data_IF_103067394801
#
_entry.id   IF_103067394801
#
_cell.length_a   1.000
_cell.length_b   1.000
_cell.length_c   1.000
_cell.angle_alpha   90.00
_cell.angle_beta   90.00
_cell.angle_gamma   90.00
#
_symmetry.space_group_name_H-M   'P 1'
#
loop_
_entity.id
_entity.type
_entity.pdbx_description
1 polymer ?
#
# COMPACT_ATOMS: atom_id res chain seq x y z
N UNK A 1 11.19 -0.95 -18.28
CA UNK A 1 9.79 -0.27 -17.78
C UNK A 1 8.61 -0.76 -18.51
N UNK A 2 7.71 -2.04 -17.71
CA UNK A 2 6.83 -1.54 -18.66
C UNK A 2 5.32 -1.06 -18.33
N UNK A 3 4.91 -0.82 -19.39
CA UNK A 3 3.54 -0.01 -19.14
C UNK A 3 2.33 -0.67 -18.84
N UNK A 4 1.84 -0.45 -17.63
CA UNK A 4 0.47 -1.16 -17.27
C UNK A 4 -0.48 -1.25 -18.45
N UNK A 5 -1.36 -2.71 -18.72
CA UNK A 5 -2.44 -2.77 -19.45
C UNK A 5 -3.52 -1.92 -18.75
N UNK A 6 -4.50 -1.31 -20.40
CA UNK A 6 -5.85 -0.48 -19.72
C UNK A 6 -6.88 -0.68 -18.95
N UNK A 7 -6.99 -1.75 -18.32
CA UNK A 7 -8.21 -1.98 -17.72
C UNK A 7 -7.34 -1.82 -16.09
N UNK A 8 -5.81 -1.95 -16.10
CA UNK A 8 -5.40 -1.85 -14.44
C UNK A 8 -5.06 -0.69 -14.64
N UNK A 9 -5.21 0.32 -15.40
CA UNK A 9 -5.20 1.97 -15.54
C UNK A 9 -6.24 2.32 -14.84
N UNK A 10 -7.36 1.94 -15.08
CA UNK A 10 -8.61 2.39 -14.92
C UNK A 10 -8.95 1.95 -13.72
N UNK A 11 -8.59 1.16 -13.02
CA UNK A 11 -8.31 0.73 -11.54
C UNK A 11 -8.03 1.87 -10.73
N UNK A 12 -6.49 2.42 -11.15
CA UNK A 12 -5.84 2.95 -10.48
C UNK A 12 -6.71 4.46 -10.36
N UNK A 13 -6.79 4.86 -11.67
CA UNK A 13 -7.17 6.30 -11.93
C UNK A 13 -8.65 6.31 -11.53
N UNK A 14 -9.54 5.43 -10.72
CA UNK A 14 -10.82 6.39 -10.30
C UNK A 14 -10.59 6.55 -8.98
N UNK A 15 -9.83 6.28 -8.17
CA UNK A 15 -9.51 6.19 -6.92
C UNK A 15 -8.88 7.47 -6.22
N UNK A 16 -9.22 8.51 -6.93
CA UNK A 16 -8.62 9.90 -6.54
C UNK A 16 -9.49 10.71 -5.55
N UNK A 17 -10.60 9.84 -5.17
CA UNK A 17 -11.81 10.85 -4.50
C UNK A 17 -11.92 9.59 -2.84
N UNK A 18 -11.35 8.83 -2.74
CA UNK A 18 -11.19 8.30 -1.10
C UNK A 18 -11.23 9.66 -0.63
N UNK A 19 -12.07 10.01 0.08
CA UNK A 19 -12.19 10.93 1.16
C UNK A 19 -11.78 10.55 2.45
N UNK A 20 -11.13 11.05 3.25
CA UNK A 20 -10.37 10.52 4.71
C UNK A 20 -11.62 9.77 5.71
N UNK A 21 -11.95 8.94 6.05
CA UNK A 21 -12.71 8.50 7.16
C UNK A 21 -13.08 9.63 8.10
N UNK A 22 -13.73 9.72 8.38
CA UNK A 22 -14.11 10.68 9.77
C UNK A 22 -14.22 9.61 10.74
N UNK A 23 -13.50 9.80 11.93
CA UNK A 23 -14.17 9.07 13.26
C UNK A 23 -15.44 9.38 13.38
N UNK A 24 -15.97 8.06 13.73
CA UNK A 24 -17.51 7.26 13.91
C UNK A 24 -17.18 6.91 15.08
N UNK A 25 -17.62 7.86 16.06
CA UNK A 25 -17.59 6.70 17.99
C UNK A 25 -18.68 5.20 17.70
N UNK A 26 -18.99 4.90 16.77
CA UNK A 26 -20.38 3.64 16.92
C UNK A 26 -19.11 2.76 16.15
N UNK A 27 -18.52 3.06 15.05
CA UNK A 27 -16.83 2.11 14.60
C UNK A 27 -16.27 1.53 15.92
N UNK A 28 -15.75 0.51 15.87
CA UNK A 28 -14.51 0.00 16.76
C UNK A 28 -13.29 0.41 15.99
N UNK A 29 -12.12 0.40 17.26
CA UNK A 29 -10.97 1.24 16.73
C UNK A 29 -10.11 -0.30 16.53
N UNK A 30 -9.19 0.09 15.83
CA UNK A 30 -8.26 -1.20 16.11
C UNK A 30 -7.29 -0.90 16.90
N UNK A 31 -6.62 -2.45 17.11
CA UNK A 31 -5.47 -2.18 18.08
C UNK A 31 -4.28 -1.18 17.85
N UNK A 32 -3.67 -0.93 18.50
CA UNK A 32 -3.05 0.11 18.81
C UNK A 32 -1.49 -0.11 18.46
N UNK A 33 -0.28 -0.01 17.66
CA UNK A 33 0.77 -0.39 17.34
C UNK A 33 1.40 -0.21 18.63
N UNK A 34 1.54 0.85 19.78
CA UNK A 34 2.44 1.13 20.81
C UNK A 34 2.26 -0.35 21.56
N UNK A 35 1.24 -1.25 21.31
CA UNK A 35 0.54 -2.38 22.25
C UNK A 35 1.36 -3.75 21.46
N UNK A 36 1.93 -3.52 21.00
CA UNK A 36 2.67 -4.19 19.93
C UNK A 36 4.17 -4.53 19.68
N UNK A 37 5.16 -5.77 20.07
CA UNK A 37 6.74 -5.62 19.63
C UNK A 37 6.76 -5.74 17.92
N UNK A 38 6.99 -5.25 16.98
CA UNK A 38 7.14 -5.01 15.53
C UNK A 38 6.34 -5.02 14.87
N UNK A 39 6.07 -4.65 13.99
CA UNK A 39 5.48 -4.36 12.90
C UNK A 39 4.29 -5.52 12.71
N UNK A 40 5.01 -6.96 12.02
CA UNK A 40 4.20 -8.05 12.05
C UNK A 40 3.26 -8.46 12.96
N UNK A 41 3.93 -8.45 14.49
CA UNK A 41 2.81 -8.63 15.42
C UNK A 41 1.73 -7.85 15.43
N UNK A 42 1.64 -6.50 15.19
CA UNK A 42 0.75 -5.22 15.45
C UNK A 42 -0.68 -5.42 14.03
N UNK A 43 0.58 -5.99 12.72
CA UNK A 43 -0.35 -5.90 11.25
C UNK A 43 -1.07 -7.37 11.43
N UNK A 44 -1.03 -8.92 11.86
CA UNK A 44 -1.73 -9.99 12.40
C UNK A 44 -2.57 -9.90 12.93
N UNK A 45 -2.59 -8.76 14.89
CA UNK A 45 -3.84 -8.72 15.43
C UNK A 45 -5.06 -7.65 14.60
N UNK A 46 -4.29 -6.44 14.31
CA UNK A 46 -5.32 -5.84 13.10
C UNK A 46 -6.42 -7.07 12.01
N UNK A 47 -5.47 -7.63 11.26
CA UNK A 47 -6.09 -8.74 10.51
C UNK A 47 -6.70 -9.91 11.42
N UNK A 48 -6.80 -10.52 12.31
CA UNK A 48 -7.41 -10.93 13.31
C UNK A 48 -8.61 -10.40 13.88
N UNK A 49 -8.36 -8.92 14.16
CA UNK A 49 -9.84 -7.74 14.79
C UNK A 49 -10.48 -7.75 13.72
N UNK A 50 -10.23 -7.77 12.48
CA UNK A 50 -11.17 -7.18 11.00
C UNK A 50 -12.11 -8.78 10.89
N UNK A 51 -10.95 -9.57 10.76
CA UNK A 51 -11.80 -11.02 10.92
C UNK A 51 -12.35 -11.59 9.35
N UNK A 52 -11.42 -11.07 8.28
CA UNK A 52 -11.87 -10.70 6.99
C UNK A 52 -10.52 -11.08 5.93
N UNK A 53 -10.57 -11.57 5.13
CA UNK A 53 -9.37 -11.49 4.13
C UNK A 53 -9.07 -9.95 3.70
N UNK A 54 -7.93 -9.51 3.98
CA UNK A 54 -7.31 -7.99 3.82
C UNK A 54 -6.01 -8.40 3.06
N UNK A 55 -5.79 -7.58 1.88
CA UNK A 55 -4.46 -7.27 1.16
C UNK A 55 -3.95 -5.74 1.80
N UNK A 56 -2.84 -5.67 2.66
CA UNK A 56 -1.90 -4.83 2.88
C UNK A 56 -1.58 -4.13 1.82
N UNK A 57 -1.54 -2.42 1.71
CA UNK A 57 -1.17 -1.54 0.79
C UNK A 57 -0.39 -0.71 1.10
N UNK A 58 0.51 0.20 0.36
CA UNK A 58 1.49 1.51 0.47
C UNK A 58 2.13 1.58 1.53
N UNK A 59 2.32 1.65 2.85
CA UNK A 59 2.84 2.04 3.71
C UNK A 59 2.75 0.27 4.95
N UNK A 60 2.06 -0.11 5.04
CA UNK A 60 1.41 -1.44 5.39
C UNK A 60 2.29 -2.40 4.84
N UNK A 61 2.30 -2.50 2.97
CA UNK A 61 2.48 -2.82 2.34
C UNK A 61 4.05 -3.44 2.79
N UNK A 62 4.76 -1.87 2.89
CA UNK A 62 6.34 -2.16 2.71
C UNK A 62 6.97 -2.62 4.17
N UNK A 63 6.27 -2.06 4.96
CA UNK A 63 6.31 -3.00 6.60
C UNK A 63 6.34 -4.32 6.80
N UNK A 64 5.41 -5.03 5.28
CA UNK A 64 5.14 -6.44 5.33
C UNK A 64 6.60 -7.04 4.53
N UNK A 65 6.82 -6.02 3.74
CA UNK A 65 7.89 -6.40 2.67
C UNK A 65 9.35 -6.11 3.32
N UNK A 66 9.14 -5.79 4.98
CA UNK A 66 10.52 -5.52 5.60
C UNK A 66 10.89 -3.91 5.26
N UNK A 67 10.15 -3.10 4.81
CA UNK A 67 10.76 -1.91 4.33
C UNK A 67 10.03 -1.10 5.21
N UNK A 68 10.79 0.20 5.10
CA UNK A 68 10.18 1.56 5.54
C UNK A 68 8.75 1.68 5.09
N UNK A 69 7.74 1.75 6.15
CA UNK A 69 6.42 2.25 5.56
C UNK A 69 5.81 3.29 6.34
N UNK A 70 6.93 4.42 6.31
CA UNK A 70 6.44 5.57 6.77
C UNK A 70 5.72 5.61 8.34
N UNK A 71 5.26 6.91 8.16
CA UNK A 71 4.65 7.55 9.36
C UNK A 71 3.12 7.79 9.16
N UNK A 72 2.16 6.66 8.56
CA UNK A 72 0.30 6.68 8.52
C UNK A 72 -0.31 6.54 9.58
N UNK A 73 -1.13 7.20 9.59
CA UNK A 73 -1.95 7.35 11.24
C UNK A 73 -3.54 6.08 10.10
N UNK A 74 -3.08 5.98 9.09
CA UNK A 74 -4.67 5.37 8.82
C UNK A 74 -3.62 3.58 8.21
N UNK A 75 -4.90 2.98 8.05
CA UNK A 75 -4.78 1.57 7.59
C UNK A 75 -5.26 1.73 6.08
N UNK A 76 -4.45 1.18 5.07
CA UNK A 76 -4.39 1.28 3.59
C UNK A 76 -4.54 0.15 3.16
N UNK A 77 -5.82 -1.31 3.03
CA UNK A 77 -5.99 -1.97 2.06
C UNK A 77 -6.69 -2.20 0.83
N UNK A 78 -6.89 -3.22 0.17
CA UNK A 78 -8.06 -3.78 -0.80
C UNK A 78 -8.11 -4.70 0.08
N UNK A 79 -10.18 -4.82 0.15
CA UNK A 79 -10.34 -5.86 0.10
C UNK A 79 -10.91 -7.25 -1.26
N UNK A 80 -11.30 -8.39 -0.59
CA UNK A 80 -11.55 -9.77 -1.41
C UNK A 80 -12.79 -9.52 -0.80
N UNK A 81 -13.91 -9.62 -1.70
CA UNK A 81 -14.80 -9.43 -1.17
C UNK A 81 -16.35 -8.28 -0.40
N UNK A 82 -16.99 -8.93 0.82
CA UNK A 82 -17.80 -8.23 1.38
C UNK A 82 -16.79 -6.81 2.46
N UNK A 83 -17.33 -5.92 2.23
CA UNK A 83 -16.97 -4.41 2.89
C UNK A 83 -17.23 -4.70 4.44
N UNK A 84 -16.75 -5.45 5.01
CA UNK A 84 -16.84 -5.48 6.77
C UNK A 84 -15.91 -4.57 7.20
N UNK A 85 -14.75 -3.98 6.42
CA UNK A 85 -13.95 -3.09 7.30
C UNK A 85 -14.46 -1.19 7.85
N UNK A 86 -15.72 -1.10 6.74
CA UNK A 86 -16.31 -0.29 7.28
C UNK A 86 -16.71 -0.45 8.79
N UNK A 87 -16.64 -1.19 9.26
CA UNK A 87 -16.58 -1.35 10.74
C UNK A 87 -15.55 -0.95 11.83
N UNK A 88 -14.96 -0.10 11.24
CA UNK A 88 -13.71 0.28 11.82
C UNK A 88 -13.24 1.78 11.93
N UNK A 89 -12.68 2.21 12.64
CA UNK A 89 -12.01 3.40 12.17
C UNK A 89 -10.63 3.00 11.84
N UNK A 90 -10.23 4.38 10.82
CA UNK A 90 -9.01 4.21 10.44
C UNK A 90 -8.49 3.41 9.65
N UNK A 91 -9.63 2.88 8.83
CA UNK A 91 -9.29 1.89 7.84
C UNK A 91 -9.92 2.43 6.33
N UNK A 92 -8.81 2.76 5.36
CA UNK A 92 -9.20 3.20 4.47
C UNK A 92 -9.00 1.63 3.12
N UNK A 93 -10.29 1.80 2.77
CA UNK A 93 -9.92 0.82 1.51
C UNK A 93 -9.97 1.50 -0.23
N UNK A 94 -8.77 0.76 -0.89
CA UNK A 94 -8.88 0.95 -2.04
C UNK A 94 -9.60 0.83 -2.88
N UNK A 95 -9.98 -0.87 -2.98
CA UNK A 95 -11.06 -1.04 -3.92
C UNK A 95 -11.16 -2.70 -3.63
N UNK A 96 -12.38 -2.89 -3.79
CA UNK A 96 -12.58 -4.79 -3.33
C UNK A 96 -12.24 -5.22 -4.62
N UNK A 97 -11.36 -5.32 -5.48
CA UNK A 97 -11.02 -6.29 -6.06
C UNK A 97 -9.07 -5.91 -5.92
N UNK A 98 -8.32 -6.76 -6.34
CA UNK A 98 -6.79 -7.06 -6.73
C UNK A 98 -6.41 -7.79 -7.79
N UNK A 99 -5.60 -8.20 -8.53
CA UNK A 99 -5.80 -9.25 -9.15
C UNK A 99 -4.50 -9.97 -8.77
N UNK A 100 -4.59 -11.15 -8.17
CA UNK A 100 -3.55 -12.11 -7.63
C UNK A 100 -2.21 -12.01 -7.53
N UNK A 101 -2.16 -11.72 -8.83
CA UNK A 101 -0.75 -11.43 -9.41
C UNK A 101 0.61 -10.29 -8.98
N UNK A 102 -0.25 -9.49 -8.36
CA UNK A 102 0.34 -8.34 -7.55
C UNK A 102 0.02 -8.90 -6.19
N UNK A 103 -0.84 -10.03 -5.62
CA UNK A 103 -0.75 -10.02 -3.96
C UNK A 103 0.63 -11.16 -3.92
N UNK A 104 1.22 -10.51 -2.36
CA UNK A 104 2.27 -11.51 -1.74
C UNK A 104 1.84 -12.16 -0.32
N UNK A 105 2.25 -13.46 0.14
CA UNK A 105 1.78 -13.53 1.25
C UNK A 105 3.36 -14.10 1.74
N UNK A 106 3.07 -13.03 3.18
CA UNK A 106 4.78 -13.78 3.98
C UNK A 106 4.00 -13.55 5.60
N UNK A 107 4.35 -14.84 6.32
CA UNK A 107 4.17 -15.02 7.58
C UNK A 107 2.38 -14.85 7.95
N UNK A 108 1.57 -15.28 6.60
CA UNK A 108 0.08 -15.30 7.07
C UNK A 108 -0.30 -14.09 6.98
N UNK A 109 0.29 -12.92 6.49
CA UNK A 109 -0.06 -11.34 5.55
C UNK A 109 -0.08 -11.59 4.55
N UNK A 110 -1.23 -10.85 4.30
CA UNK A 110 -1.30 -10.56 2.60
C UNK A 110 -1.11 -9.11 2.18
N UNK A 111 -0.01 -8.98 1.02
CA UNK A 111 -0.06 -7.24 0.86
C UNK A 111 0.31 -7.42 -0.55
N UNK A 112 0.18 -6.45 -1.36
CA UNK A 112 1.06 -5.52 -2.79
C UNK A 112 2.37 -6.05 -2.97
N UNK A 113 2.56 -6.55 -3.86
CA UNK A 113 4.04 -6.64 -4.27
C UNK A 113 4.94 -5.14 -4.31
N UNK A 114 6.15 -4.58 -4.74
CA UNK A 114 6.43 -3.71 -4.38
C UNK A 114 6.22 -2.82 -5.87
N UNK A 115 6.30 -3.48 -6.91
CA UNK A 115 5.19 -2.91 -8.11
C UNK A 115 4.33 -2.40 -8.08
N UNK A 116 3.62 -2.85 -7.39
CA UNK A 116 1.83 -2.36 -7.39
C UNK A 116 1.68 -1.43 -6.04
N UNK A 117 2.47 -1.55 -5.02
CA UNK A 117 2.86 -0.54 -4.00
C UNK A 117 2.99 0.67 -4.40
N UNK A 118 4.10 0.50 -5.26
CA UNK A 118 4.48 2.02 -6.11
C UNK A 118 3.50 2.61 -6.78
N UNK A 119 2.55 2.42 -7.74
CA UNK A 119 1.44 2.42 -8.68
C UNK A 119 0.51 2.76 -7.81
N UNK A 120 0.10 2.55 -6.98
CA UNK A 120 -0.84 2.73 -5.62
C UNK A 120 -0.11 3.83 -5.08
N UNK A 121 0.88 4.39 -4.69
CA UNK A 121 1.95 5.26 -3.86
C UNK A 121 1.26 6.69 -4.85
N UNK A 122 2.12 6.75 -5.88
CA UNK A 122 1.70 7.81 -6.98
C UNK A 122 0.78 8.19 -7.03
N UNK A 123 -1.02 7.49 -7.05
CA UNK A 123 -2.46 7.59 -6.76
C UNK A 123 -2.95 8.20 -5.60
N UNK A 124 -1.84 8.29 -4.08
CA UNK A 124 -2.13 8.55 -3.26
C UNK A 124 -1.03 9.17 -2.40
N UNK A 125 -0.23 9.56 -3.44
CA UNK A 125 0.35 10.89 -2.72
C UNK A 125 0.45 11.53 -1.58
N UNK A 126 -0.75 12.06 -1.60
CA UNK A 126 -1.51 13.30 -0.18
C UNK A 126 -1.75 12.37 1.40
N UNK A 127 -1.58 10.94 1.15
CA UNK A 127 -1.49 10.15 2.35
C UNK A 127 -0.81 9.72 3.03
N UNK A 128 0.28 9.61 1.96
CA UNK A 128 1.92 8.76 2.80
C UNK A 128 2.75 10.01 2.65
N UNK A 129 3.73 9.02 4.13
CA UNK A 129 5.29 9.42 3.63
C UNK A 129 5.85 8.75 2.73
N UNK A 130 6.19 9.94 1.87
CA UNK A 130 6.68 10.02 0.39
C UNK A 130 7.88 9.68 0.70
N UNK A 131 8.92 9.55 1.89
CA UNK A 131 10.46 9.11 2.43
C UNK A 131 10.44 7.81 2.27
N UNK A 132 9.40 6.93 2.78
CA UNK A 132 8.93 5.43 2.81
C UNK A 132 9.12 4.74 1.91
N UNK A 133 8.69 5.61 0.37
CA UNK A 133 8.20 5.22 -0.89
C UNK A 133 9.69 5.18 -1.85
N UNK A 134 10.10 6.75 -1.64
CA UNK A 134 11.40 7.25 -2.28
C UNK A 134 12.84 5.32 -1.61
N UNK A 135 12.78 5.41 -0.28
CA UNK A 135 13.60 4.61 0.25
C UNK A 135 13.32 3.11 -0.33
N UNK A 136 11.97 2.70 -0.65
CA UNK A 136 12.19 1.65 -1.63
C UNK A 136 12.03 1.44 -2.56
N UNK A 137 12.13 2.39 -3.66
CA UNK A 137 12.54 2.79 -4.85
C UNK A 137 13.81 2.82 -5.03
N UNK A 138 14.38 3.33 -3.86
CA UNK A 138 16.41 3.09 -3.76
C UNK A 138 16.66 1.99 -3.78
N UNK A 139 15.97 1.10 -2.65
CA UNK A 139 16.36 -0.25 -2.44
C UNK A 139 16.13 -1.43 -3.06
N UNK A 140 14.73 -1.10 -4.27
CA UNK A 140 14.61 -1.83 -5.16
C UNK A 140 15.53 -1.60 -6.30
N UNK A 141 16.16 -0.21 -6.97
CA UNK A 141 17.29 0.07 -7.94
C UNK A 141 18.91 -0.60 -7.19
N UNK A 142 18.85 -0.56 -6.16
CA UNK A 142 20.23 -0.63 -5.93
C UNK A 142 20.09 -2.64 -5.75
N UNK A 143 19.03 -3.11 -5.61
CA UNK A 143 19.15 -4.82 -5.38
C UNK A 143 18.71 -5.43 -6.70
N UNK A 144 18.58 -4.54 -7.42
CA UNK A 144 18.18 -5.35 -9.40
C UNK A 144 19.18 -5.11 -9.68
N UNK A 145 20.63 -4.27 -9.64
CA UNK A 145 21.48 -4.45 -10.46
C UNK A 145 21.58 -2.75 -11.06
N UNK A 146 21.27 -2.04 -10.35
CA UNK A 146 21.21 -0.59 -10.91
C UNK A 146 20.06 -0.20 -11.88
N UNK A 147 18.99 -0.54 -11.73
CA UNK A 147 18.34 -1.00 -12.84
C UNK A 147 16.47 -0.81 -11.75
N UNK A 148 15.47 -0.09 -12.69
CA UNK A 148 14.32 0.09 -12.18
C UNK A 148 13.25 -1.16 -13.47
N UNK A 149 14.59 -1.63 -14.57
CA UNK A 149 13.17 -2.84 -14.56
C UNK A 149 12.56 -3.76 -13.75
N UNK A 150 11.53 -3.99 -14.43
CA UNK A 150 10.37 -4.67 -13.51
C UNK A 150 9.56 -3.94 -12.66
N UNK A 151 9.72 -2.48 -12.87
CA UNK A 151 8.80 -1.61 -12.18
C UNK A 151 8.01 -1.06 -13.33
N UNK A 152 6.79 -1.52 -13.33
CA UNK A 152 5.52 -0.80 -14.37
C UNK A 152 4.69 0.69 -13.71
N UNK A 153 4.18 1.43 -14.47
CA UNK A 153 3.23 2.68 -13.84
C UNK A 153 2.56 3.11 -14.79
N UNK A 154 1.42 3.63 -14.47
CA UNK A 154 0.65 4.07 -15.02
C UNK A 154 1.19 5.18 -15.98
N UNK A 155 0.96 5.19 -17.36
CA UNK A 155 1.47 6.49 -17.80
C UNK A 155 1.42 8.10 -17.94
N UNK A 156 0.01 7.67 -16.84
CA UNK A 156 -0.14 9.84 -16.31
C UNK A 156 0.78 9.45 -15.44
N UNK A 157 1.72 9.09 -14.45
CA UNK A 157 2.41 8.99 -13.24
C UNK A 157 4.15 8.82 -13.45
N UNK A 158 4.06 8.36 -14.85
CA UNK A 158 5.35 7.94 -15.30
C UNK A 158 6.57 9.07 -14.70
N UNK A 159 6.40 10.89 -15.54
CA UNK A 159 6.98 11.39 -15.05
C UNK A 159 7.36 11.89 -13.45
N UNK A 160 6.24 11.53 -12.43
CA UNK A 160 6.25 11.76 -10.95
C UNK A 160 6.90 10.74 -10.87
N UNK A 161 7.03 9.10 -11.26
CA UNK A 161 7.51 7.89 -10.95
C UNK A 161 9.04 8.21 -11.21
N UNK A 162 9.91 9.09 -12.14
CA UNK A 162 11.00 9.44 -12.74
C UNK A 162 11.90 10.39 -11.68
N UNK A 163 11.14 11.63 -11.15
CA UNK A 163 11.59 12.63 -10.76
C UNK A 163 11.24 11.79 -9.05
N UNK A 164 10.72 10.91 -8.96
CA UNK A 164 11.04 10.03 -7.15
C UNK A 164 12.08 9.13 -7.16
N UNK A 165 12.36 8.71 -9.05
CA UNK A 165 13.52 8.01 -9.22
C UNK A 165 14.90 8.70 -8.79
N UNK A 166 15.04 9.61 -9.84
CA UNK A 166 15.91 10.24 -9.52
C UNK A 166 16.33 10.93 -8.27
N UNK A 167 15.41 11.40 -7.25
CA UNK A 167 16.01 11.63 -5.83
C UNK A 167 16.20 10.52 -4.87
N UNK A 168 15.66 8.91 -5.21
CA UNK A 168 16.30 8.25 -4.89
C UNK A 168 17.55 7.54 -4.94
N UNK A 169 17.88 8.10 -6.26
CA UNK A 169 19.70 7.41 -6.71
C UNK A 169 20.21 8.61 -6.11
N UNK A 170 20.16 10.03 -6.10
CA UNK A 170 21.16 11.09 -5.30
C UNK A 170 21.55 11.32 -3.94
#
# INVERSE_FOLDING_TARGET
MKLLESHEQSDLINRKTATLPKYDPRKKDLPKRSDYIGATAWLRAVQACIGEPIVYALDDALMCQNRFGGRSNEFIVWLYGSDQTTRFNGVVVLGNHISPMYVQERNGLFFTDLNRTISDALVNESRLDMQGITEAISRYYYANGESFEGISVVPEYQARFEQLAAEAIN
#
